data_IF_846270230456
#
_entry.id   IF_846270230456
#
_cell.length_a   1.000
_cell.length_b   1.000
_cell.length_c   1.000
_cell.angle_alpha   90.00
_cell.angle_beta   90.00
_cell.angle_gamma   90.00
#
_symmetry.space_group_name_H-M   'P 1'
#
loop_
_entity.id
_entity.type
_entity.pdbx_description
1 polymer ?
#
# COMPACT_ATOMS: atom_id res chain seq x y z
N UNK A 1 -13.33 1.74 -1.77
CA UNK A 1 -11.79 1.74 -1.78
C UNK A 1 -10.87 2.68 -1.78
N UNK A 2 -10.30 3.53 -1.57
CA UNK A 2 -9.49 4.84 -1.57
C UNK A 2 -8.34 3.68 -2.34
N UNK A 3 -8.16 4.35 -3.84
CA UNK A 3 -7.37 3.50 -4.57
C UNK A 3 -6.18 4.78 -4.78
N UNK A 4 -4.81 3.80 -4.34
CA UNK A 4 -3.68 4.47 -4.64
C UNK A 4 -3.37 5.25 -5.56
N UNK A 5 -4.22 4.73 -6.74
CA UNK A 5 -3.70 5.82 -8.47
C UNK A 5 -5.13 5.77 -8.85
N UNK A 6 -5.46 6.47 -9.85
CA UNK A 6 -6.56 6.36 -10.78
C UNK A 6 -6.19 5.13 -11.74
N UNK A 7 -7.52 4.16 -11.42
CA UNK A 7 -7.69 3.06 -12.23
C UNK A 7 -8.43 2.94 -13.63
N UNK A 8 -8.75 4.11 -14.01
CA UNK A 8 -9.58 4.24 -15.34
C UNK A 8 -8.62 5.47 -15.83
N UNK A 9 -7.26 5.88 -15.59
CA UNK A 9 -6.24 6.49 -16.55
C UNK A 9 -5.97 5.30 -17.33
N UNK A 10 -5.85 6.09 -18.95
CA UNK A 10 -5.06 5.73 -20.09
C UNK A 10 -3.83 4.70 -19.56
N UNK A 11 -3.91 3.67 -19.93
CA UNK A 11 -2.36 2.96 -20.06
C UNK A 11 -1.29 4.22 -21.02
N UNK A 12 0.10 4.69 -20.85
CA UNK A 12 0.96 5.29 -21.43
C UNK A 12 2.38 4.24 -21.82
N UNK A 13 2.42 4.23 -22.66
CA UNK A 13 3.79 2.98 -22.84
C UNK A 13 5.03 4.06 -22.42
N UNK A 14 5.84 3.12 -21.50
CA UNK A 14 6.65 3.37 -20.84
C UNK A 14 7.57 2.56 -21.18
N UNK A 15 8.94 3.51 -21.54
CA UNK A 15 10.25 2.88 -21.75
C UNK A 15 11.03 2.60 -20.53
N UNK A 16 11.24 1.48 -19.93
CA UNK A 16 12.24 0.64 -19.00
C UNK A 16 13.48 -0.29 -19.35
N UNK A 17 14.57 -0.31 -18.36
CA UNK A 17 15.87 -0.94 -18.68
C UNK A 17 15.29 -1.42 -17.89
N UNK A 18 15.29 -3.13 -18.18
CA UNK A 18 15.72 -4.56 -17.08
C UNK A 18 16.66 -5.19 -17.40
N UNK A 19 17.12 -6.48 -16.61
CA UNK A 19 17.67 -7.54 -16.76
C UNK A 19 17.60 -8.27 -18.28
N UNK A 20 18.45 -7.96 -19.29
CA UNK A 20 17.89 -9.13 -20.28
C UNK A 20 17.66 -10.61 -20.31
N UNK A 21 18.65 -11.46 -19.06
CA UNK A 21 18.29 -12.87 -18.98
C UNK A 21 17.02 -12.71 -17.91
N UNK A 22 16.03 -11.80 -17.02
CA UNK A 22 15.02 -11.62 -16.35
C UNK A 22 14.00 -12.05 -17.30
N UNK A 23 13.52 -10.68 -18.49
CA UNK A 23 13.01 -10.51 -19.69
C UNK A 23 12.30 -11.99 -20.39
N UNK A 24 13.87 -12.44 -20.48
CA UNK A 24 14.66 -13.67 -21.51
C UNK A 24 13.18 -14.90 -20.69
N UNK A 25 13.65 -15.26 -19.39
CA UNK A 25 13.11 -16.11 -18.84
C UNK A 25 11.31 -15.76 -18.12
N UNK A 26 11.35 -14.25 -18.43
CA UNK A 26 9.71 -13.67 -18.49
C UNK A 26 8.93 -14.28 -19.71
N UNK A 27 9.52 -14.08 -20.63
CA UNK A 27 9.08 -14.42 -22.00
C UNK A 27 8.52 -15.54 -21.93
N UNK A 28 9.58 -16.35 -21.86
CA UNK A 28 9.64 -18.04 -21.61
C UNK A 28 8.69 -18.22 -21.50
N UNK A 29 8.14 -18.20 -19.91
CA UNK A 29 7.23 -18.36 -19.13
C UNK A 29 5.49 -17.78 -19.73
N UNK A 30 5.70 -16.82 -20.37
CA UNK A 30 4.27 -16.07 -20.89
C UNK A 30 3.86 -15.25 -19.92
N UNK A 31 4.55 -14.72 -19.39
CA UNK A 31 4.05 -13.75 -18.68
C UNK A 31 3.95 -12.55 -18.92
N UNK A 32 3.27 -11.83 -18.58
CA UNK A 32 2.57 -10.77 -18.67
C UNK A 32 3.24 -9.06 -18.12
N UNK A 33 4.36 -8.81 -18.76
CA UNK A 33 5.23 -7.89 -18.24
C UNK A 33 4.35 -6.36 -17.79
N UNK A 34 3.90 -6.01 -18.65
CA UNK A 34 2.92 -4.90 -18.26
C UNK A 34 1.84 -5.26 -17.40
N UNK A 35 1.48 -6.03 -16.85
CA UNK A 35 0.08 -6.24 -16.08
C UNK A 35 1.25 -6.71 -14.55
N UNK A 36 2.19 -7.53 -14.66
CA UNK A 36 2.65 -8.07 -13.21
C UNK A 36 3.76 -6.31 -13.14
N UNK A 37 4.37 -5.77 -13.82
CA UNK A 37 4.37 -4.24 -13.26
C UNK A 37 3.83 -3.48 -12.80
N UNK A 38 2.56 -3.43 -13.34
CA UNK A 38 1.50 -2.33 -12.98
C UNK A 38 0.96 -3.27 -11.57
N UNK A 39 0.71 -3.91 -11.39
CA UNK A 39 0.46 -4.82 -9.90
C UNK A 39 1.80 -4.89 -9.00
N UNK A 40 3.14 -5.02 -9.22
CA UNK A 40 4.09 -4.48 -8.43
C UNK A 40 4.59 -3.15 -8.30
N UNK A 41 3.72 -2.16 -8.93
CA UNK A 41 3.69 -0.74 -8.51
C UNK A 41 3.34 -0.09 -7.82
N UNK A 42 1.55 -0.88 -8.01
CA UNK A 42 0.53 -0.57 -7.27
C UNK A 42 0.91 -0.56 -6.09
N UNK A 43 1.33 -2.08 -5.71
CA UNK A 43 1.57 -2.91 -4.18
C UNK A 43 2.97 -1.73 -3.39
N UNK A 44 3.92 -1.06 -4.19
CA UNK A 44 4.93 -0.64 -3.54
C UNK A 44 4.12 1.15 -3.45
N UNK A 45 3.25 1.84 -4.27
CA UNK A 45 2.66 2.72 -3.76
C UNK A 45 1.97 2.57 -2.58
N UNK A 46 1.33 1.56 -2.45
CA UNK A 46 0.59 1.00 -0.82
C UNK A 46 1.24 1.13 0.05
N UNK A 47 2.58 0.62 -0.21
CA UNK A 47 3.67 0.31 1.07
C UNK A 47 3.88 1.72 1.55
N UNK A 48 3.97 2.53 0.47
CA UNK A 48 4.81 4.08 0.90
C UNK A 48 3.53 4.85 0.89
N UNK A 49 2.67 5.18 0.42
CA UNK A 49 1.74 5.71 1.42
C UNK A 49 1.20 5.34 2.49
N UNK A 50 1.01 3.88 2.70
CA UNK A 50 0.96 3.20 4.30
C UNK A 50 1.78 4.24 5.12
N UNK A 51 3.04 3.81 4.97
CA UNK A 51 4.43 4.28 5.75
C UNK A 51 3.97 5.98 5.96
N UNK A 52 3.62 6.41 4.98
CA UNK A 52 3.79 7.88 4.96
C UNK A 52 2.41 8.33 6.23
N UNK A 53 1.47 7.81 5.78
CA UNK A 53 0.42 7.89 6.37
C UNK A 53 0.88 8.00 7.93
N UNK A 54 1.17 6.58 8.16
CA UNK A 54 1.38 6.09 9.46
C UNK A 54 2.61 7.41 10.26
N UNK A 55 3.31 7.95 9.59
CA UNK A 55 4.19 8.87 10.01
C UNK A 55 3.82 9.92 10.18
N UNK A 56 2.72 10.44 9.31
CA UNK A 56 2.14 11.81 9.58
C UNK A 56 1.17 11.76 10.41
N UNK A 57 0.42 10.12 11.05
CA UNK A 57 -0.99 10.50 12.16
C UNK A 57 -0.01 9.60 13.07
N UNK A 58 1.33 9.26 13.51
CA UNK A 58 2.05 8.82 14.26
C UNK A 58 1.62 9.73 16.14
N UNK A 59 1.29 11.35 15.67
CA UNK A 59 0.93 11.79 16.84
C UNK A 59 0.16 11.87 17.29
N UNK A 60 -1.11 12.22 16.04
CA UNK A 60 -2.44 11.99 16.41
C UNK A 60 -2.75 10.39 17.10
N UNK A 61 -2.07 9.46 16.72
CA UNK A 61 -2.21 7.99 17.28
C UNK A 61 -2.13 8.14 18.79
N UNK A 62 -0.50 8.69 18.93
CA UNK A 62 -0.20 8.68 20.05
C UNK A 62 -0.90 9.48 20.77
N UNK A 63 -1.62 10.87 20.77
CA UNK A 63 -2.16 11.03 21.71
C UNK A 63 -3.68 10.60 21.60
N UNK A 64 -4.09 9.86 20.75
CA UNK A 64 -5.47 9.42 20.80
C UNK A 64 -4.90 8.04 22.06
N UNK A 65 -3.89 7.35 22.14
CA UNK A 65 -3.41 6.29 22.64
C UNK A 65 -3.26 6.95 24.31
N UNK A 66 -2.75 8.00 24.09
CA UNK A 66 -2.55 8.62 25.88
C UNK A 66 -4.27 8.61 26.66
N UNK A 67 -4.60 9.33 25.51
CA UNK A 67 -6.31 9.62 25.77
C UNK A 67 -7.07 8.61 26.25
N UNK A 68 -6.92 7.38 25.63
CA UNK A 68 -7.26 5.75 25.63
C UNK A 68 -6.94 5.63 27.31
N UNK A 69 -5.66 5.50 27.59
CA UNK A 69 -5.14 4.59 28.93
C UNK A 69 -5.29 5.65 29.60
N UNK A 70 -5.95 6.99 29.90
CA UNK A 70 -6.24 7.74 30.52
C UNK A 70 -7.71 8.22 31.56
N UNK A 71 -8.06 7.82 29.83
CA UNK A 71 -10.23 7.71 30.21
C UNK A 71 -10.49 6.63 30.26
N UNK A 72 -9.77 5.51 29.44
CA UNK A 72 -10.47 4.02 29.39
C UNK A 72 -10.73 4.67 28.00
N UNK A 73 -11.44 3.16 27.38
CA UNK A 73 -12.27 2.55 25.99
C UNK A 73 -13.96 2.75 26.73
N UNK A 74 -14.92 3.19 25.39
CA UNK A 74 -16.51 3.74 26.14
C UNK A 74 -16.30 2.04 26.08
N UNK A 75 -16.07 0.92 26.07
CA UNK A 75 -16.04 -0.37 26.15
C UNK A 75 -15.86 -1.21 27.29
N UNK A 76 -14.57 -0.25 27.63
CA UNK A 76 -14.51 -0.93 29.22
C UNK A 76 -15.58 -1.01 30.21
N UNK A 77 -16.85 -0.48 30.06
CA UNK A 77 -17.80 -0.18 31.27
C UNK A 77 -18.71 -1.88 30.43
N UNK A 78 -18.63 -1.94 29.22
CA UNK A 78 -19.54 -3.22 28.68
C UNK A 78 -18.87 -4.78 28.48
N UNK A 79 -18.06 -4.66 28.60
CA UNK A 79 -17.26 -6.13 28.34
C UNK A 79 -17.69 -6.83 29.69
N UNK A 80 -18.54 -7.53 29.22
CA UNK A 80 -18.76 -8.23 30.82
C UNK A 80 -17.83 -10.01 29.43
N UNK A 81 -16.53 -10.25 30.24
CA UNK A 81 -16.35 -11.71 29.90
C UNK A 81 -17.30 -12.78 30.05
#
# INVERSE_FOLDING_TARGET
>A
MNHVYNTQAPKKPTNVSINSDLLEKARSLNINLSATLELALAELLRTEHRAQWLRENADAIQAYNQFVETNGTFSDSVRKF
#
